data_IF_894210840306
#
_entry.id   IF_894210840306
#
_cell.length_a   1.000
_cell.length_b   1.000
_cell.length_c   1.000
_cell.angle_alpha   90.00
_cell.angle_beta   90.00
_cell.angle_gamma   90.00
#
_symmetry.space_group_name_H-M   'P 1'
#
loop_
_entity.id
_entity.type
_entity.pdbx_description
1 polymer ?
#
# COMPACT_ATOMS: atom_id res chain seq x y z
N UNK A 1 -9.31 10.15 -8.29
CA UNK A 1 -7.76 9.22 -8.30
C UNK A 1 -7.90 7.94 -8.55
N UNK A 2 -6.54 7.25 -9.20
CA UNK A 2 -6.40 5.97 -9.13
C UNK A 2 -5.45 5.58 -8.01
N UNK A 3 -5.21 4.92 -7.41
CA UNK A 3 -4.02 4.30 -6.62
C UNK A 3 -3.78 3.16 -6.98
N UNK A 4 -2.60 2.39 -6.89
CA UNK A 4 -2.47 1.01 -7.24
C UNK A 4 -1.66 0.52 -6.15
N UNK A 5 -2.26 -0.42 -6.24
CA UNK A 5 -1.59 -1.73 -5.34
C UNK A 5 0.00 -1.75 -5.51
N UNK A 6 1.27 -1.73 -4.95
CA UNK A 6 2.43 -1.67 -4.68
C UNK A 6 2.51 -3.77 -5.25
N UNK A 7 1.79 -4.47 -4.51
CA UNK A 7 2.36 -6.34 -4.51
C UNK A 7 1.45 -6.48 -5.77
N UNK A 8 0.25 -6.27 -5.72
CA UNK A 8 -0.35 -6.46 -6.94
C UNK A 8 -0.35 -5.82 -8.73
N UNK A 9 -0.07 -4.35 -8.37
CA UNK A 9 -0.11 -3.47 -9.34
C UNK A 9 -1.37 -2.78 -10.02
N UNK A 10 -2.49 -3.67 -8.97
CA UNK A 10 -3.87 -3.67 -9.64
C UNK A 10 -4.26 -2.30 -8.77
N UNK A 11 -5.63 -1.68 -9.64
CA UNK A 11 -6.45 -0.69 -9.08
C UNK A 11 -6.98 -0.65 -7.55
N UNK A 12 -6.91 0.51 -7.44
CA UNK A 12 -7.34 0.32 -5.61
C UNK A 12 -8.79 0.91 -5.59
N UNK A 13 -9.99 0.69 -5.34
CA UNK A 13 -11.37 1.18 -5.62
C UNK A 13 -11.14 2.27 -4.58
N UNK A 14 -11.92 3.28 -4.76
CA UNK A 14 -12.07 4.06 -4.21
C UNK A 14 -13.32 4.65 -3.74
N UNK A 15 -13.78 4.68 -2.51
CA UNK A 15 -15.51 4.85 -2.04
C UNK A 15 -15.80 6.49 -2.44
N UNK A 16 -16.81 7.27 -2.72
CA UNK A 16 -17.54 8.38 -3.25
C UNK A 16 -16.83 9.45 -2.03
N UNK A 17 -16.60 8.82 -0.61
CA UNK A 17 -15.97 9.75 0.46
C UNK A 17 -14.49 9.67 0.31
N UNK A 18 -13.64 9.24 -0.95
CA UNK A 18 -12.27 9.24 -1.35
C UNK A 18 -11.49 8.17 -0.05
N UNK A 19 -12.16 7.44 0.71
CA UNK A 19 -11.66 6.12 1.06
C UNK A 19 -11.27 4.84 0.06
N UNK A 20 -9.72 4.76 0.32
CA UNK A 20 -9.52 3.41 -0.50
C UNK A 20 -9.98 2.47 0.20
N UNK A 21 -10.17 1.22 -0.13
CA UNK A 21 -10.69 -0.57 -0.05
C UNK A 21 -9.21 -0.61 0.22
N UNK A 22 -8.53 -0.57 1.05
CA UNK A 22 -6.75 -1.14 1.26
C UNK A 22 -6.40 -0.76 2.43
N UNK A 23 -5.00 -0.62 2.34
CA UNK A 23 -4.24 0.07 3.45
C UNK A 23 -3.21 1.13 3.16
N UNK A 24 -3.09 2.29 3.15
CA UNK A 24 -1.58 3.03 3.05
C UNK A 24 -0.90 2.41 3.96
N UNK A 25 0.52 2.49 3.94
CA UNK A 25 1.43 1.80 4.68
C UNK A 25 2.76 3.13 4.15
N UNK A 26 2.93 4.07 5.29
CA UNK A 26 4.41 4.72 5.45
C UNK A 26 5.18 4.06 5.69
N UNK A 27 6.30 3.91 4.72
CA UNK A 27 7.71 3.28 5.09
C UNK A 27 8.44 4.15 4.98
N UNK A 28 9.75 4.44 6.24
CA UNK A 28 10.81 5.49 6.09
C UNK A 28 11.88 4.58 5.83
N UNK A 29 12.39 5.38 4.78
CA UNK A 29 13.73 4.08 4.03
C UNK A 29 15.05 5.25 4.69
N UNK A 30 15.79 4.14 4.84
CA UNK A 30 17.66 4.69 5.84
C UNK A 30 17.75 6.29 5.56
N UNK A 31 17.30 6.89 4.00
CA UNK A 31 17.72 7.98 3.51
C UNK A 31 16.45 9.10 4.05
N UNK A 32 15.88 8.62 5.48
CA UNK A 32 14.66 9.76 5.79
C UNK A 32 13.54 9.86 4.91
N UNK A 33 13.25 9.23 3.71
CA UNK A 33 12.25 9.68 2.66
C UNK A 33 11.36 8.87 3.54
N UNK A 34 10.09 9.18 3.12
CA UNK A 34 8.74 8.57 3.42
C UNK A 34 8.12 8.15 2.39
N UNK A 35 8.42 7.30 1.72
CA UNK A 35 7.16 6.22 0.91
C UNK A 35 6.14 5.96 1.37
N UNK A 36 5.46 6.51 0.43
CA UNK A 36 3.65 5.89 0.76
C UNK A 36 3.33 4.61 -0.18
N UNK A 37 3.03 3.90 0.61
CA UNK A 37 2.75 2.48 0.07
C UNK A 37 1.54 2.19 0.09
N UNK A 38 0.44 2.23 -1.24
CA UNK A 38 -0.95 1.68 -1.21
C UNK A 38 -0.95 -0.03 -1.37
N UNK A 39 -1.73 -0.82 -0.94
CA UNK A 39 -2.23 -1.94 -0.24
C UNK A 39 -3.95 -2.25 -0.74
N UNK A 40 -4.13 -2.41 -2.07
CA UNK A 40 -5.65 -3.37 -2.03
C UNK A 40 -6.55 -4.49 -0.64
N UNK A 41 -7.25 -4.05 -0.57
CA UNK A 41 -7.69 -5.36 0.66
C UNK A 41 -7.18 -6.24 -0.01
N UNK A 42 -7.31 -6.79 -0.95
CA UNK A 42 -7.13 -8.76 -1.24
C UNK A 42 -5.37 -8.69 -0.95
N UNK A 43 -4.35 -7.77 -1.29
CA UNK A 43 -3.01 -8.34 -0.80
C UNK A 43 -3.32 -8.23 0.73
N UNK A 44 -3.76 -7.26 1.39
CA UNK A 44 -4.14 -7.16 2.92
C UNK A 44 -4.26 -8.41 3.49
N UNK A 45 -5.54 -8.87 2.74
CA UNK A 45 -6.05 -10.30 3.20
C UNK A 45 -5.00 -11.65 3.24
N UNK A 46 -4.12 -11.15 2.32
CA UNK A 46 -2.71 -12.36 2.19
C UNK A 46 -1.84 -11.88 2.62
N UNK A 47 -1.59 -10.80 3.81
CA UNK A 47 -0.96 -10.60 4.77
C UNK A 47 0.37 -9.94 4.37
N UNK A 48 -0.07 -9.37 3.27
CA UNK A 48 1.12 -8.41 2.43
C UNK A 48 1.40 -7.12 3.78
N UNK A 49 2.02 -6.98 4.58
CA UNK A 49 1.66 -5.43 4.80
C UNK A 49 3.72 -5.19 5.25
N UNK A 50 3.45 -3.96 5.99
CA UNK A 50 5.40 -3.13 6.11
C UNK A 50 5.95 -4.20 6.41
N UNK A 51 5.82 -4.93 6.55
CA UNK A 51 7.29 -6.38 7.14
C UNK A 51 7.47 -6.59 5.83
N UNK A 52 6.68 -7.30 4.85
CA UNK A 52 6.90 -7.35 3.42
C UNK A 52 7.79 -6.35 2.74
N UNK A 53 7.21 -5.16 2.96
CA UNK A 53 8.01 -4.32 2.05
C UNK A 53 9.57 -3.89 2.65
N UNK A 54 9.82 -3.99 3.99
CA UNK A 54 11.03 -3.81 4.99
C UNK A 54 11.45 -4.64 4.40
N UNK A 55 11.53 -5.67 4.32
CA UNK A 55 12.29 -6.98 4.24
C UNK A 55 12.58 -6.97 2.83
N UNK A 56 12.34 -6.31 1.71
CA UNK A 56 13.37 -6.47 0.63
C UNK A 56 14.79 -5.74 0.57
N UNK A 57 15.52 -5.83 1.55
CA UNK A 57 16.67 -4.61 1.51
C UNK A 57 17.55 -5.90 2.28
#
# INVERSE_FOLDING_TARGET
MTHKCEFCNEKIAEDEMGKIEGTMIKVKDKENKNELHYICGECQKKGKTKEMLTKKK
#
